data_IF_232755142544
#
_entry.id   IF_232755142544
#
_cell.length_a   1.000
_cell.length_b   1.000
_cell.length_c   1.000
_cell.angle_alpha   90.00
_cell.angle_beta   90.00
_cell.angle_gamma   90.00
#
_symmetry.space_group_name_H-M   'P 1'
#
loop_
_entity.id
_entity.type
_entity.pdbx_description
1 polymer ?
#
# COMPACT_ATOMS: atom_id res chain seq x y z
N UNK A 1 -16.34 15.74 -1.12
CA UNK A 1 -15.19 15.56 -0.43
C UNK A 1 -14.34 15.28 -1.54
N UNK A 2 -12.97 16.18 -1.86
CA UNK A 2 -12.30 15.66 -2.73
C UNK A 2 -11.07 15.00 -2.26
N UNK A 3 -11.23 13.60 -1.67
CA UNK A 3 -10.27 12.83 -1.28
C UNK A 3 -8.70 12.55 -2.30
N UNK A 4 -8.16 13.49 -1.53
CA UNK A 4 -6.76 13.83 -2.27
C UNK A 4 -6.19 12.20 -2.67
N UNK A 5 -6.12 12.16 -3.92
CA UNK A 5 -5.22 11.02 -4.13
C UNK A 5 -3.96 10.43 -3.52
N UNK A 6 -3.01 11.36 -3.11
CA UNK A 6 -1.95 11.48 -2.25
C UNK A 6 -2.20 11.17 -0.94
N UNK A 7 -2.93 11.60 -0.48
CA UNK A 7 -3.18 11.24 0.96
C UNK A 7 -3.93 9.37 1.14
N UNK A 8 -4.64 9.36 0.63
CA UNK A 8 -5.24 7.65 0.35
C UNK A 8 -3.86 7.35 -0.31
N UNK A 9 -3.20 7.41 -1.02
CA UNK A 9 -2.00 6.72 -1.10
C UNK A 9 -0.97 6.63 -0.28
N UNK A 10 -0.75 7.71 0.92
CA UNK A 10 -0.10 7.65 1.53
C UNK A 10 -0.52 6.88 2.76
N UNK A 11 -1.47 6.37 3.37
CA UNK A 11 -2.64 5.07 4.02
C UNK A 11 -2.59 4.26 3.41
N UNK A 12 -2.65 4.01 2.65
CA UNK A 12 -2.35 2.59 2.07
C UNK A 12 -0.36 1.63 2.17
N UNK A 13 0.24 2.97 1.58
CA UNK A 13 1.40 3.04 1.71
C UNK A 13 1.71 2.19 3.54
N UNK A 14 1.37 2.97 4.06
CA UNK A 14 1.43 2.90 5.81
C UNK A 14 0.94 1.91 6.26
N UNK A 15 -0.06 1.43 6.11
CA UNK A 15 -1.08 -0.11 6.02
C UNK A 15 -0.09 -1.12 5.81
N UNK A 16 0.25 -0.68 4.41
CA UNK A 16 1.25 -2.27 4.01
C UNK A 16 2.62 -2.73 4.49
N UNK A 17 3.34 -1.40 4.74
CA UNK A 17 4.58 -1.30 5.76
C UNK A 17 3.94 -2.28 7.33
N UNK A 18 3.13 -1.34 7.75
CA UNK A 18 2.39 -2.39 9.26
C UNK A 18 2.04 -3.77 9.16
N UNK A 19 1.29 -3.84 7.93
CA UNK A 19 1.08 -5.64 7.59
C UNK A 19 2.21 -6.43 7.18
N UNK A 20 3.57 -5.78 6.71
CA UNK A 20 4.64 -6.38 6.52
C UNK A 20 5.29 -7.05 7.53
N UNK A 21 5.30 -5.72 8.41
CA UNK A 21 5.89 -5.50 9.95
C UNK A 21 5.45 -7.22 10.64
N UNK A 22 3.93 -7.07 10.56
CA UNK A 22 3.20 -8.36 11.35
C UNK A 22 3.25 -10.08 10.51
N UNK A 23 3.57 -9.67 9.29
CA UNK A 23 3.88 -10.70 8.45
C UNK A 23 5.23 -11.09 8.70
N UNK A 24 6.05 -10.47 9.19
CA UNK A 24 7.68 -10.88 9.60
C UNK A 24 7.46 -11.42 11.09
N UNK A 25 6.81 -10.67 11.94
CA UNK A 25 7.03 -11.36 13.00
C UNK A 25 5.90 -12.52 13.04
N UNK A 26 5.02 -13.15 12.32
CA UNK A 26 4.14 -14.02 12.34
C UNK A 26 4.83 -14.96 11.27
N UNK A 27 6.28 -14.68 10.46
CA UNK A 27 7.06 -15.52 9.80
C UNK A 27 8.09 -16.61 10.44
N UNK A 28 8.07 -15.78 11.96
CA UNK A 28 9.14 -16.56 13.16
C UNK A 28 8.63 -17.99 13.25
N UNK A 29 7.68 -18.02 13.36
CA UNK A 29 6.45 -19.80 13.60
C UNK A 29 6.49 -20.42 12.40
N UNK A 30 7.01 -19.59 10.93
CA UNK A 30 7.26 -20.18 9.88
C UNK A 30 6.52 -19.53 8.60
N UNK A 31 7.21 -19.22 7.58
CA UNK A 31 6.78 -18.40 6.21
C UNK A 31 5.76 -18.81 5.66
N UNK A 32 5.25 -20.29 5.98
CA UNK A 32 4.53 -20.96 5.04
C UNK A 32 3.04 -21.27 5.89
N UNK A 33 3.04 -20.65 6.91
CA UNK A 33 1.68 -20.73 8.28
C UNK A 33 0.83 -19.61 7.29
N UNK A 34 -0.56 -19.96 7.82
CA UNK A 34 -1.73 -19.67 7.15
C UNK A 34 -1.53 -18.04 7.49
N UNK A 35 -1.59 -17.33 8.69
CA UNK A 35 -1.91 -15.86 8.89
C UNK A 35 -0.39 -15.18 8.20
N UNK A 36 0.29 -15.75 8.12
CA UNK A 36 1.78 -15.36 7.39
C UNK A 36 1.47 -15.24 5.77
N UNK A 37 0.63 -16.02 5.36
CA UNK A 37 0.58 -15.78 3.71
C UNK A 37 -0.81 -14.59 3.88
N UNK A 38 -1.29 -14.53 4.41
CA UNK A 38 -2.53 -13.56 4.83
C UNK A 38 -2.13 -12.10 4.62
N UNK A 39 -1.14 -12.18 6.02
CA UNK A 39 -0.78 -11.20 6.02
C UNK A 39 0.08 -10.51 5.13
N UNK A 40 0.75 -11.28 4.27
CA UNK A 40 1.82 -10.94 3.04
C UNK A 40 0.56 -10.80 1.50
N UNK A 41 -0.20 -11.27 1.52
CA UNK A 41 -1.11 -10.98 0.35
C UNK A 41 -1.94 -9.72 0.61
N UNK A 42 -2.27 -9.48 1.79
CA UNK A 42 -2.88 -7.80 2.71
C UNK A 42 -1.80 -7.13 2.14
N UNK A 43 -0.76 -6.92 2.39
CA UNK A 43 0.56 -6.09 2.33
C UNK A 43 0.89 -5.87 0.95
N UNK A 44 0.86 -7.25 0.59
CA UNK A 44 0.60 -6.41 -1.39
C UNK A 44 -0.09 -5.85 -2.27
N UNK A 45 -1.45 -6.24 -1.76
CA UNK A 45 -3.08 -5.36 -2.25
C UNK A 45 -2.33 -4.16 -2.22
N UNK A 46 -1.76 -3.65 -0.75
CA UNK A 46 -1.98 -2.21 -0.34
C UNK A 46 -0.69 -1.69 -0.58
N UNK A 47 0.14 -2.30 -0.76
CA UNK A 47 1.69 -1.43 -1.54
C UNK A 47 1.16 -1.18 -3.07
N UNK A 48 0.59 -1.98 -3.63
CA UNK A 48 0.36 -2.42 -5.24
C UNK A 48 -0.90 -1.40 -5.42
N UNK A 49 -1.67 -1.00 -4.56
CA UNK A 49 -2.70 0.15 -4.24
C UNK A 49 -1.74 1.40 -3.85
N UNK A 50 -1.38 2.00 -2.92
CA UNK A 50 -0.06 2.72 -2.81
C UNK A 50 0.14 3.15 -4.16
N UNK A 51 1.09 2.39 -4.64
CA UNK A 51 1.71 2.71 -6.11
C UNK A 51 1.07 3.43 -7.17
N UNK A 52 -0.52 2.11 -7.53
CA UNK A 52 -1.05 3.15 -8.42
C UNK A 52 -1.64 4.67 -8.26
N UNK A 53 -1.93 4.99 -6.78
CA UNK A 53 -2.15 5.99 -6.62
C UNK A 53 -1.59 7.05 -6.17
N UNK A 54 -0.27 7.05 -5.97
CA UNK A 54 1.05 8.14 -6.74
C UNK A 54 1.13 8.32 -8.27
N UNK A 55 1.17 6.90 -8.97
CA UNK A 55 0.94 7.23 -10.16
C UNK A 55 -0.13 8.13 -10.59
N UNK A 56 -1.25 7.46 -10.37
CA UNK A 56 -2.21 8.77 -10.64
C UNK A 56 -1.92 9.87 -10.24
N UNK A 57 -1.97 10.81 -8.37
CA UNK A 57 -1.43 11.45 -8.52
C UNK A 57 -0.19 12.22 -9.16
N UNK A 58 0.75 12.09 -9.70
CA UNK A 58 1.73 12.52 -10.51
C UNK A 58 1.56 12.96 -11.65
N UNK A 59 0.04 11.91 -12.40
CA UNK A 59 -0.43 12.18 -13.62
C UNK A 59 -1.40 13.81 -13.46
N UNK A 60 -1.94 13.41 -12.45
CA UNK A 60 -3.17 15.06 -11.64
C UNK A 60 -1.97 15.68 -11.95
N UNK A 61 -0.91 15.92 -11.34
CA UNK A 61 -0.13 16.75 -11.32
C UNK A 61 0.31 17.64 -12.47
N UNK A 62 0.77 16.76 -13.25
CA UNK A 62 1.45 16.82 -14.76
C UNK A 62 0.28 17.59 -15.82
N UNK A 63 -0.92 17.18 -15.41
CA UNK A 63 -2.25 17.66 -16.52
C UNK A 63 -2.22 18.73 -15.62
N UNK A 64 -2.21 19.17 -14.27
CA UNK A 64 -3.08 20.80 -14.08
C UNK A 64 -2.15 21.47 -14.24
N UNK A 65 -0.35 21.29 -14.48
CA UNK A 65 0.20 22.43 -14.76
C UNK A 65 0.43 22.33 -15.89
N UNK A 66 -0.08 21.61 -16.96
CA UNK A 66 -0.10 21.73 -18.38
C UNK A 66 -1.16 22.75 -19.03
N UNK A 67 -2.30 23.27 -18.23
CA UNK A 67 -3.50 24.21 -18.14
C UNK A 67 -3.14 25.41 -17.63
#
# INVERSE_FOLDING_TARGET
>A
MRTNPISMGFFYLTMGLLFTYLAINSAENGIFSFPTIVLILIATFDIGVAIRMFILSSKIKKMNKKK
#
